data_IF_669039633821
#
_entry.id   IF_669039633821
#
_cell.length_a   1.000
_cell.length_b   1.000
_cell.length_c   1.000
_cell.angle_alpha   90.00
_cell.angle_beta   90.00
_cell.angle_gamma   90.00
#
_symmetry.space_group_name_H-M   'P 1'
#
loop_
_entity.id
_entity.type
_entity.pdbx_description
1 polymer ?
#
# COMPACT_ATOMS: atom_id res chain seq x y z
N UNK A 1 20.55 -10.02 8.53
CA UNK A 1 18.73 -10.19 8.12
C UNK A 1 18.28 -8.76 7.27
N UNK A 2 17.70 -9.08 6.24
CA UNK A 2 16.85 -7.93 5.29
C UNK A 2 16.04 -7.28 6.12
N UNK A 3 16.32 -5.49 6.38
CA UNK A 3 15.61 -5.08 7.21
C UNK A 3 14.34 -5.15 6.56
N UNK A 4 13.69 -4.85 5.63
CA UNK A 4 12.72 -5.50 4.93
C UNK A 4 11.63 -6.27 4.99
N UNK A 5 12.55 -7.49 5.06
CA UNK A 5 12.14 -8.70 5.00
C UNK A 5 11.14 -8.64 7.08
N UNK A 6 11.98 -8.50 7.80
CA UNK A 6 11.42 -8.04 9.31
C UNK A 6 10.01 -7.38 9.38
N UNK A 7 10.48 -6.31 8.32
CA UNK A 7 9.29 -4.99 8.35
C UNK A 7 7.96 -5.12 7.79
N UNK A 8 8.14 -6.37 6.96
CA UNK A 8 7.07 -6.54 6.21
C UNK A 8 6.60 -8.02 6.89
N UNK A 9 7.52 -8.58 7.54
CA UNK A 9 6.65 -9.72 8.41
C UNK A 9 5.68 -9.63 9.49
N UNK A 10 6.31 -7.76 10.56
CA UNK A 10 5.57 -7.26 11.43
C UNK A 10 4.43 -6.65 10.87
N UNK A 11 4.73 -6.21 9.93
CA UNK A 11 3.43 -5.50 9.29
C UNK A 11 1.87 -6.85 8.84
N UNK A 12 2.24 -7.50 8.27
CA UNK A 12 1.28 -9.08 8.30
C UNK A 12 0.24 -9.12 9.39
N UNK A 13 1.63 -9.18 10.34
CA UNK A 13 0.77 -9.54 12.17
C UNK A 13 0.00 -8.42 12.47
N UNK A 14 -0.33 -7.72 12.22
CA UNK A 14 -0.99 -6.29 12.31
C UNK A 14 -2.61 -6.60 11.32
N UNK A 15 -2.76 -7.41 10.50
CA UNK A 15 -3.53 -7.65 9.58
C UNK A 15 -4.66 -9.06 10.35
N UNK A 16 -5.78 -8.82 9.98
CA UNK A 16 -6.78 -9.63 10.34
C UNK A 16 -7.46 -10.98 9.54
N UNK A 17 -7.74 -11.84 10.00
CA UNK A 17 -8.33 -12.46 9.29
C UNK A 17 -10.01 -11.65 8.85
N UNK A 18 -9.77 -12.02 7.18
CA UNK A 18 -11.48 -11.23 6.54
C UNK A 18 -10.85 -9.77 6.32
N UNK A 19 -9.57 -9.27 6.48
CA UNK A 19 -9.35 -7.67 5.66
C UNK A 19 -9.74 -7.42 4.20
N UNK A 20 -10.02 -6.36 4.26
CA UNK A 20 -9.91 -6.32 2.45
C UNK A 20 -8.68 -4.46 2.70
N UNK A 21 -7.49 -5.46 2.12
CA UNK A 21 -6.41 -4.87 2.14
C UNK A 21 -6.28 -4.09 1.14
N UNK A 22 -5.39 -2.70 0.92
CA UNK A 22 -4.51 -2.40 -0.26
C UNK A 22 -3.26 -2.19 0.29
N UNK A 23 -2.29 -2.34 -0.49
CA UNK A 23 -0.68 -2.66 -0.71
C UNK A 23 -0.07 -1.72 -1.58
N UNK A 24 0.40 -0.79 -0.87
CA UNK A 24 1.49 0.34 -1.97
C UNK A 24 2.48 -0.53 -2.46
N UNK A 25 3.38 -0.28 -3.74
CA UNK A 25 4.14 -0.64 -4.12
C UNK A 25 5.62 -0.66 -3.42
N UNK A 26 6.13 -1.78 -3.67
CA UNK A 26 7.90 -2.00 -3.13
C UNK A 26 7.47 -2.78 -1.53
N UNK A 27 8.21 -2.08 -0.82
CA UNK A 27 8.67 -2.54 0.51
C UNK A 27 6.76 -3.15 1.10
N UNK A 28 5.38 -2.65 1.18
CA UNK A 28 4.46 -3.20 1.41
C UNK A 28 3.75 -4.37 0.35
N UNK A 29 4.48 -4.36 -1.00
CA UNK A 29 3.90 -5.82 -1.41
C UNK A 29 4.25 -6.78 -1.15
N UNK A 30 5.22 -6.67 -0.34
CA UNK A 30 6.30 -7.81 0.47
C UNK A 30 5.54 -8.26 1.19
N UNK A 31 4.78 -7.78 2.10
CA UNK A 31 3.62 -8.16 3.26
C UNK A 31 2.89 -9.36 2.88
N UNK A 32 2.18 -9.15 1.95
CA UNK A 32 1.69 -10.74 1.23
C UNK A 32 1.85 -11.61 0.93
N UNK A 33 3.25 -11.86 1.01
CA UNK A 33 4.64 -12.94 1.22
C UNK A 33 4.56 -13.68 2.54
N UNK A 34 3.72 -12.94 3.90
CA UNK A 34 3.98 -12.95 5.48
C UNK A 34 2.64 -13.72 5.41
N UNK A 35 1.72 -13.17 5.37
CA UNK A 35 0.27 -13.85 5.61
C UNK A 35 0.20 -14.98 6.35
N UNK A 36 -0.18 -15.35 7.30
CA UNK A 36 -0.31 -16.61 7.99
C UNK A 36 -0.78 -17.46 7.67
N UNK A 37 -0.32 -18.80 7.62
CA UNK A 37 -1.63 -19.85 7.20
C UNK A 37 -2.72 -19.84 7.90
N UNK A 38 -4.17 -19.96 6.54
CA UNK A 38 -5.66 -20.07 7.51
C UNK A 38 -5.82 -18.80 7.68
N UNK A 39 -5.15 -17.47 7.20
CA UNK A 39 -5.69 -15.86 7.35
C UNK A 39 -6.22 -15.73 5.76
N UNK A 40 -7.45 -15.50 5.66
CA UNK A 40 -8.02 -15.12 4.37
C UNK A 40 -7.88 -13.41 4.14
N UNK A 41 -6.85 -12.59 3.47
CA UNK A 41 -6.80 -11.59 3.01
C UNK A 41 -7.32 -11.10 1.74
N UNK A 42 -8.41 -10.03 1.49
CA UNK A 42 -8.48 -9.91 0.23
C UNK A 42 -7.85 -8.87 0.09
N UNK A 43 -6.91 -8.63 -1.11
CA UNK A 43 -6.35 -7.46 -1.86
C UNK A 43 -6.99 -6.67 -3.07
N UNK A 44 -6.91 -5.68 -2.57
CA UNK A 44 -7.98 -4.36 -3.74
C UNK A 44 -6.77 -3.63 -4.06
N UNK A 45 -6.57 -4.16 -5.59
CA UNK A 45 -6.09 -2.88 -6.76
C UNK A 45 -6.80 -1.75 -6.67
N UNK A 46 -6.16 -0.60 -6.91
CA UNK A 46 -7.04 0.83 -6.95
C UNK A 46 -7.23 1.16 -8.75
N UNK A 47 -6.74 0.32 -9.37
CA UNK A 47 -7.16 -0.03 -10.96
C UNK A 47 -8.59 -0.93 -11.55
N UNK A 48 -8.88 -1.26 -10.53
CA UNK A 48 -10.14 -1.35 -10.29
C UNK A 48 -10.41 -3.02 -10.23
N UNK A 49 -10.26 -3.78 -9.05
CA UNK A 49 -10.46 -4.96 -8.99
C UNK A 49 -10.14 -5.34 -7.56
N UNK A 50 -10.80 -6.38 -6.66
CA UNK A 50 -10.56 -7.26 -5.64
C UNK A 50 -10.17 -8.26 -5.97
N UNK A 51 -9.26 -9.19 -4.96
CA UNK A 51 -8.85 -10.44 -5.09
C UNK A 51 -7.58 -10.55 -6.12
N UNK A 52 -6.26 -9.45 -5.77
CA UNK A 52 -5.39 -9.32 -6.32
C UNK A 52 -4.60 -10.82 -6.12
N UNK A 53 -4.29 -11.53 -6.86
CA UNK A 53 -3.32 -12.80 -7.15
C UNK A 53 -2.06 -12.86 -6.48
N UNK A 54 -1.05 -13.75 -6.50
CA UNK A 54 0.66 -13.03 -6.98
C UNK A 54 0.28 -13.16 -8.16
N UNK A 55 1.72 -12.96 -8.73
CA UNK A 55 2.47 -12.38 -10.05
C UNK A 55 2.47 -13.81 -10.64
N UNK A 56 1.62 -13.78 -12.00
CA UNK A 56 2.21 -14.98 -13.23
C UNK A 56 3.44 -15.40 -13.10
N UNK A 57 3.45 -17.01 -13.49
CA UNK A 57 4.38 -17.41 -13.91
C UNK A 57 5.02 -16.65 -15.05
N UNK A 58 6.32 -16.61 -15.74
CA UNK A 58 7.40 -16.49 -16.81
C UNK A 58 5.95 -16.76 -18.03
N UNK A 59 5.96 -16.15 -18.93
CA UNK A 59 5.47 -16.88 -20.35
C UNK A 59 4.08 -16.59 -20.16
N UNK A 60 3.16 -16.81 -18.78
CA UNK A 60 1.87 -16.40 -18.53
C UNK A 60 0.89 -15.32 -18.10
N UNK A 61 1.86 -14.18 -18.33
CA UNK A 61 1.57 -12.76 -18.47
C UNK A 61 0.35 -12.22 -18.91
N UNK A 62 -0.46 -11.90 -18.76
CA UNK A 62 -1.76 -10.88 -19.29
C UNK A 62 -1.60 -9.27 -18.97
N UNK A 63 -1.14 -8.83 -19.87
CA UNK A 63 -0.82 -7.00 -20.11
C UNK A 63 -2.08 -6.28 -19.58
N UNK A 64 -3.49 -7.04 -19.89
CA UNK A 64 -4.88 -7.03 -19.79
C UNK A 64 -4.22 -6.59 -18.46
N UNK A 65 -4.61 -7.69 -17.32
CA UNK A 65 -4.54 -7.76 -16.01
C UNK A 65 -2.97 -7.16 -15.31
N UNK A 66 -2.75 -6.09 -15.21
CA UNK A 66 -1.92 -5.49 -14.38
C UNK A 66 -2.37 -5.08 -12.71
N UNK A 67 -1.62 -5.13 -11.72
CA UNK A 67 -1.56 -4.15 -10.61
C UNK A 67 -1.40 -2.39 -10.68
N UNK A 68 -1.50 -1.98 -9.47
CA UNK A 68 -1.69 -0.43 -9.85
C UNK A 68 0.09 0.15 -9.79
N UNK A 69 0.80 -0.60 -9.49
CA UNK A 69 2.60 -0.69 -10.17
C UNK A 69 2.49 -0.74 -11.36
N UNK A 70 1.48 -1.08 -12.42
CA UNK A 70 1.46 -1.81 -13.73
C UNK A 70 2.42 -2.96 -14.09
N UNK A 71 2.21 -3.53 -13.49
CA UNK A 71 3.20 -5.11 -13.29
C UNK A 71 1.97 -6.25 -13.76
N UNK A 72 2.00 -6.66 -14.82
CA UNK A 72 1.61 -8.50 -15.09
C UNK A 72 0.65 -8.75 -13.15
N UNK A 73 0.14 -9.16 -13.24
CA UNK A 73 -0.52 -9.72 -12.22
C UNK A 73 -2.16 -11.21 -12.66
N UNK A 74 -2.24 -11.44 -11.45
CA UNK A 74 -3.69 -12.36 -11.22
C UNK A 74 -4.67 -11.94 -10.57
N UNK A 75 -5.54 -12.99 -10.61
CA UNK A 75 -6.71 -12.81 -9.97
C UNK A 75 -6.85 -13.69 -8.56
N UNK A 76 -7.56 -14.16 -7.93
CA UNK A 76 -8.09 -15.28 -7.04
C UNK A 76 -9.21 -15.46 -7.80
N UNK A 77 -10.13 -16.51 -6.96
CA UNK A 77 -11.29 -17.04 -7.18
C UNK A 77 -12.06 -16.29 -6.44
N UNK A 78 -13.42 -16.05 -6.93
CA UNK A 78 -13.91 -15.00 -6.45
C UNK A 78 -13.50 -13.50 -5.93
N UNK A 79 -12.73 -12.86 -7.04
CA UNK A 79 -12.23 -12.06 -7.65
C UNK A 79 -13.34 -10.89 -8.31
N UNK A 80 -13.17 -9.86 -8.47
CA UNK A 80 -14.06 -8.65 -8.86
C UNK A 80 -13.52 -7.64 -9.93
N UNK A 81 -13.94 -7.42 -10.83
CA UNK A 81 -13.79 -6.24 -11.27
C UNK A 81 -14.79 -5.16 -11.71
N UNK A 82 -14.27 -4.23 -11.67
CA UNK A 82 -14.86 -2.42 -11.71
C UNK A 82 -14.32 -1.12 -12.35
N UNK A 83 -14.88 -0.31 -12.44
CA UNK A 83 -14.60 0.77 -13.31
C UNK A 83 -13.47 1.72 -11.43
N UNK A 84 -12.44 2.48 -12.07
CA UNK A 84 -12.27 3.46 -11.29
C UNK A 84 -13.12 4.43 -10.50
N UNK A 85 -13.80 4.64 -10.87
CA UNK A 85 -14.79 5.63 -10.02
C UNK A 85 -15.16 4.97 -8.89
N UNK A 86 -15.71 3.39 -9.18
CA UNK A 86 -15.88 2.58 -7.92
C UNK A 86 -15.13 2.21 -7.09
N UNK A 87 -13.81 1.78 -7.76
CA UNK A 87 -12.45 1.26 -6.89
C UNK A 87 -12.21 2.82 -5.69
N UNK A 88 -12.00 3.60 -6.71
CA UNK A 88 -11.89 5.05 -5.33
C UNK A 88 -13.09 5.35 -4.39
N UNK A 89 -14.35 5.00 -4.86
CA UNK A 89 -15.77 4.80 -3.73
C UNK A 89 -15.26 3.80 -3.10
N UNK A 90 -14.89 2.95 -3.32
CA UNK A 90 -14.93 1.54 -2.13
C UNK A 90 -13.52 2.09 -1.21
N UNK A 91 -12.73 2.75 -1.74
CA UNK A 91 -11.74 3.40 -1.19
C UNK A 91 -12.08 4.33 0.29
N UNK A 92 -12.87 5.52 -0.90
CA UNK A 92 -13.36 6.26 0.06
C UNK A 92 -14.22 6.42 1.13
N UNK A 93 -14.69 5.70 0.61
CA UNK A 93 -16.13 4.86 1.42
C UNK A 93 -16.05 4.32 2.53
N UNK A 94 -14.44 3.94 3.13
CA UNK A 94 -14.32 2.95 4.07
C UNK A 94 -14.41 2.11 4.13
N UNK A 95 -14.25 1.02 3.16
CA UNK A 95 -14.92 0.23 2.98
C UNK A 95 -12.95 -0.97 2.48
N UNK A 96 -11.88 0.03 2.92
CA UNK A 96 -10.85 -0.98 2.77
C UNK A 96 -10.25 -0.83 4.52
N UNK A 97 -10.07 -2.22 4.99
CA UNK A 97 -10.04 -1.72 6.33
C UNK A 97 -8.81 -1.68 7.22
N UNK A 98 -7.45 -2.19 5.75
CA UNK A 98 -6.02 -1.32 6.07
C UNK A 98 -5.31 -1.06 4.43
N UNK A 99 -4.59 -0.12 4.99
CA UNK A 99 -3.90 0.46 3.40
C UNK A 99 -2.08 0.05 4.15
N UNK A 100 -1.27 -0.47 3.71
CA UNK A 100 -0.44 -0.28 3.58
C UNK A 100 1.04 0.56 2.70
N UNK A 101 1.08 1.45 2.97
CA UNK A 101 2.03 2.29 2.41
C UNK A 101 3.39 2.52 2.63
N UNK A 102 4.20 2.69 1.82
CA UNK A 102 5.56 3.48 1.59
C UNK A 102 5.74 4.86 2.21
N UNK A 103 6.49 5.42 2.93
CA UNK A 103 6.52 6.90 3.28
C UNK A 103 8.33 7.30 2.99
N UNK A 104 8.17 8.55 2.43
CA UNK A 104 9.72 9.40 2.72
C UNK A 104 10.12 9.82 3.89
N UNK A 105 8.84 10.44 4.11
CA UNK A 105 8.60 10.93 5.95
C UNK A 105 7.41 10.76 6.49
N UNK A 106 7.74 10.80 8.21
CA UNK A 106 6.63 10.71 8.33
C UNK A 106 6.47 11.51 9.99
N UNK A 107 5.50 11.92 10.28
CA UNK A 107 6.04 12.73 11.74
C UNK A 107 5.37 12.46 12.96
N UNK A 108 5.53 12.77 14.11
CA UNK A 108 4.77 12.48 15.62
C UNK A 108 3.62 12.97 15.43
N UNK A 109 2.79 13.74 14.71
CA UNK A 109 1.38 13.75 14.34
C UNK A 109 0.75 13.02 13.54
N UNK A 110 1.15 11.88 13.11
CA UNK A 110 0.73 10.89 12.01
C UNK A 110 0.83 11.72 10.31
N UNK A 111 1.61 12.43 10.72
CA UNK A 111 1.69 13.13 9.11
C UNK A 111 2.42 12.53 8.22
N UNK A 112 2.17 12.31 7.12
CA UNK A 112 2.89 11.57 5.99
C UNK A 112 3.54 12.17 4.61
N UNK A 113 4.73 11.97 4.17
CA UNK A 113 4.93 12.22 2.77
C UNK A 113 5.37 11.87 1.30
N UNK A 114 5.24 10.93 1.07
CA UNK A 114 5.44 10.11 -0.29
C UNK A 114 5.37 10.43 -1.85
N UNK A 115 4.66 11.29 -2.09
CA UNK A 115 4.45 11.65 -3.55
C UNK A 115 5.65 12.55 -4.22
N UNK A 116 6.43 13.48 -3.59
CA UNK A 116 7.44 14.54 -4.11
C UNK A 116 8.27 14.80 -2.99
N UNK A 117 9.20 14.73 -4.25
CA UNK A 117 10.45 16.04 -3.72
C UNK A 117 10.47 16.70 -4.48
N UNK A 118 10.53 17.95 -3.56
CA UNK A 118 10.64 19.45 -4.88
C UNK A 118 12.41 19.58 -5.76
N UNK A 119 11.94 19.68 -6.82
CA UNK A 119 13.67 19.86 -7.85
C UNK A 119 14.21 18.60 -7.95
N UNK A 120 13.60 17.57 -7.56
CA UNK A 120 14.41 16.24 -7.45
C UNK A 120 13.68 15.31 -8.26
N UNK A 121 12.09 14.72 -7.54
CA UNK A 121 11.72 13.51 -7.99
C UNK A 121 10.06 14.35 -7.74
N UNK A 122 9.02 13.53 -8.85
CA UNK A 122 7.93 14.25 -8.75
C UNK A 122 6.84 13.15 -9.64
N UNK A 123 7.06 12.11 -9.02
CA UNK A 123 5.96 10.61 -9.64
C UNK A 123 4.88 10.90 -9.54
N UNK A 124 3.72 12.09 -9.01
CA UNK A 124 2.44 11.83 -8.96
C UNK A 124 2.33 11.14 -7.72
N UNK A 125 0.82 11.21 -6.80
CA UNK A 125 0.15 11.06 -5.96
C UNK A 125 -0.09 9.36 -5.92
N UNK A 126 -0.90 9.69 -7.51
CA UNK A 126 -1.39 8.30 -7.95
C UNK A 126 -2.84 8.52 -6.36
N UNK A 127 -3.32 7.08 -6.32
CA UNK A 127 -4.34 6.81 -4.95
C UNK A 127 -3.82 6.87 -3.88
N UNK A 128 -2.09 7.36 -3.25
CA UNK A 128 -2.11 7.52 -1.82
C UNK A 128 -3.01 8.28 -1.05
N UNK A 129 -3.39 9.70 -1.71
CA UNK A 129 -4.12 10.23 -0.91
C UNK A 129 -5.82 9.85 -0.52
N UNK A 130 -6.27 9.37 -1.69
CA UNK A 130 -7.51 8.75 -1.52
C UNK A 130 -7.86 7.75 -0.43
N UNK A 131 -5.95 6.50 -0.46
CA UNK A 131 -6.27 5.19 0.41
C UNK A 131 -5.69 5.36 1.54
N UNK A 132 -5.05 6.68 1.80
CA UNK A 132 -4.69 7.17 3.61
C UNK A 132 -6.02 8.06 4.13
N UNK A 133 -6.53 8.47 3.30
CA UNK A 133 -7.78 9.08 4.10
C UNK A 133 -9.20 8.39 4.02
N UNK A 134 -9.29 7.28 3.23
CA UNK A 134 -10.42 6.20 2.98
C UNK A 134 -10.21 5.07 3.78
N UNK A 135 -9.02 4.33 3.99
CA UNK A 135 -8.66 3.33 4.80
C UNK A 135 -9.05 3.39 6.00
N UNK A 136 -9.75 2.02 6.90
CA UNK A 136 -10.40 2.17 8.54
C UNK A 136 -8.47 2.21 9.05
N UNK A 137 -7.62 1.70 8.69
CA UNK A 137 -6.28 1.43 9.25
C UNK A 137 -5.61 2.17 8.33
N UNK A 138 -4.23 3.03 8.63
CA UNK A 138 -3.75 3.41 7.88
C UNK A 138 -1.86 2.83 7.75
N UNK A 139 -1.06 2.27 7.70
CA UNK A 139 0.58 1.22 8.40
C UNK A 139 1.03 1.77 7.46
N UNK A 140 2.61 2.79 7.87
CA UNK A 140 3.63 2.74 7.20
C UNK A 140 4.69 1.90 7.36
N UNK A 141 5.12 1.54 6.55
CA UNK A 141 6.14 0.56 5.95
C UNK A 141 7.08 0.82 5.28
N UNK A 142 8.25 1.17 5.96
CA UNK A 142 9.42 1.77 5.70
C UNK A 142 10.61 1.49 6.70
N UNK A 143 11.45 1.47 6.25
CA UNK A 143 13.08 1.59 6.90
C UNK A 143 12.92 2.86 7.60
N UNK A 144 13.83 2.91 8.66
CA UNK A 144 14.04 4.31 9.70
C UNK A 144 14.46 5.13 9.50
N UNK A 145 15.69 5.21 8.60
CA UNK A 145 16.72 6.10 8.04
C UNK A 145 17.20 5.87 6.40
N UNK A 146 17.39 6.69 6.04
CA UNK A 146 18.05 6.82 4.46
C UNK A 146 19.39 7.70 4.91
N UNK A 147 20.07 7.07 4.15
CA UNK A 147 21.63 7.47 4.48
C UNK A 147 21.85 7.98 5.52
N UNK A 148 21.66 7.43 6.49
CA UNK A 148 21.98 7.89 7.64
C UNK A 148 21.12 8.81 8.58
N UNK A 149 20.11 9.37 7.82
CA UNK A 149 18.60 10.46 7.87
C UNK A 149 17.88 9.68 8.69
N UNK A 150 17.23 10.21 9.62
CA UNK A 150 15.98 9.83 10.14
C UNK A 150 14.92 10.10 9.11
N UNK A 151 13.89 9.09 8.86
CA UNK A 151 12.25 9.36 8.20
C UNK A 151 11.35 9.71 8.98
N UNK A 152 11.62 9.42 10.41
CA UNK A 152 10.28 9.61 11.39
C UNK A 152 10.55 10.48 11.79
N UNK A 153 9.91 12.20 12.14
CA UNK A 153 10.11 13.53 12.31
C UNK A 153 9.81 14.16 13.26
N UNK A 154 10.07 14.86 13.95
CA UNK A 154 9.18 16.11 14.30
C UNK A 154 7.93 16.82 13.81
N UNK A 155 8.27 16.79 12.63
CA UNK A 155 7.30 17.49 11.52
C UNK A 155 7.93 17.57 10.16
N UNK A 156 7.05 17.02 9.07
CA UNK A 156 7.50 16.50 7.91
C UNK A 156 7.86 17.83 7.24
N UNK A 157 8.80 17.80 6.30
CA UNK A 157 9.36 19.28 5.49
C UNK A 157 9.37 18.33 4.00
N UNK A 158 8.90 17.59 3.59
CA UNK A 158 8.50 17.47 2.45
C UNK A 158 6.82 17.57 2.02
N UNK A 159 6.32 17.77 0.97
CA UNK A 159 5.00 18.32 1.11
C UNK A 159 4.26 17.01 1.35
N UNK A 160 2.90 17.22 1.87
CA UNK A 160 2.33 16.43 2.65
C UNK A 160 1.76 15.64 1.40
N UNK A 161 1.71 13.99 1.68
CA UNK A 161 0.12 13.23 0.82
C UNK A 161 -0.96 13.25 2.04
N UNK A 162 -0.74 13.71 3.05
CA UNK A 162 -2.02 13.38 4.21
C UNK A 162 -1.43 14.19 5.37
N UNK A 163 -2.49 14.50 5.73
CA UNK A 163 -2.43 15.01 7.66
C UNK A 163 -2.92 14.20 8.78
N UNK A 164 -2.24 13.62 9.80
CA UNK A 164 -2.69 13.07 10.62
C UNK A 164 -3.51 11.66 10.81
N UNK A 165 -3.13 10.96 9.13
CA UNK A 165 -3.36 9.95 9.34
C UNK A 165 -2.95 8.56 9.18
N UNK A 166 -1.53 8.67 10.16
CA UNK A 166 -1.04 7.15 10.30
C UNK A 166 -1.30 6.82 11.27
N UNK A 167 -1.36 5.55 11.04
CA UNK A 167 -1.84 5.04 13.01
C UNK A 167 -0.78 4.15 13.27
#
# INVERSE_FOLDING_TARGET
MDAKNVIAKRVAELLHDGDVVNLGIGLPTMVANYIPEGMDITFHSENGFLGLGPCPKEGEEDWELVNAGGMPSSIVPGGMFFDSATSFSIIRGGHVDATVLGAMEVDEKGNLANWKIPGKMVPGMGGAMDLVVGAKTVIIAMVHTQKGKPKILKQCTLPLTAKEQVD
#
